data_IF_234927439228
#
_entry.id   IF_234927439228
#
_cell.length_a   1.000
_cell.length_b   1.000
_cell.length_c   1.000
_cell.angle_alpha   90.00
_cell.angle_beta   90.00
_cell.angle_gamma   90.00
#
_symmetry.space_group_name_H-M   'P 1'
#
loop_
_entity.id
_entity.type
_entity.pdbx_description
1 polymer ?
#
# COMPACT_ATOMS: atom_id res chain seq x y z
N UNK A 1 17.18 3.78 -5.39
CA UNK A 1 15.80 2.88 -5.34
C UNK A 1 14.97 2.57 -4.39
N UNK A 2 13.72 3.05 -4.12
CA UNK A 2 13.24 2.42 -2.76
C UNK A 2 12.33 1.67 -3.44
N UNK A 3 11.84 0.64 -2.26
CA UNK A 3 10.47 0.10 -2.17
C UNK A 3 9.58 0.77 -1.09
N UNK A 4 8.22 1.38 -2.06
CA UNK A 4 7.38 1.99 -1.29
C UNK A 4 5.96 0.79 -1.03
N UNK A 5 5.68 0.46 0.42
CA UNK A 5 4.98 -0.32 0.62
C UNK A 5 3.89 0.08 1.45
N UNK A 6 2.67 -0.04 0.65
CA UNK A 6 1.69 0.71 1.56
C UNK A 6 0.12 -0.36 1.90
N UNK A 7 -0.21 -0.04 3.16
CA UNK A 7 -1.33 -1.14 3.69
C UNK A 7 -2.25 0.17 4.19
N UNK A 8 -3.36 -0.44 3.24
CA UNK A 8 -4.53 0.88 3.61
C UNK A 8 -5.77 0.17 3.15
N UNK A 9 -6.59 0.58 3.41
CA UNK A 9 -8.02 -0.01 3.47
C UNK A 9 -8.35 -0.18 2.26
N UNK A 10 -9.27 -1.46 1.68
CA UNK A 10 -9.84 -1.88 0.64
C UNK A 10 -10.00 -0.97 -0.62
N UNK A 11 -11.25 -0.57 -0.10
CA UNK A 11 -11.72 0.65 -0.32
C UNK A 11 -11.04 1.78 -1.06
N UNK A 12 -9.56 2.11 -0.73
CA UNK A 12 -9.23 3.08 -0.93
C UNK A 12 -8.00 3.03 -2.05
N UNK A 13 -8.11 1.60 -2.45
CA UNK A 13 -7.65 0.96 -3.67
C UNK A 13 -7.62 1.75 -4.83
N UNK A 14 -8.59 2.21 -5.07
CA UNK A 14 -8.81 2.70 -6.50
C UNK A 14 -8.22 4.23 -6.87
N UNK A 15 -8.90 5.05 -5.62
CA UNK A 15 -8.52 6.60 -5.43
C UNK A 15 -6.40 6.43 -5.68
N UNK A 16 -6.01 5.38 -4.46
CA UNK A 16 -4.37 5.65 -4.78
C UNK A 16 -3.97 5.35 -5.71
N UNK A 17 -4.55 4.40 -6.86
CA UNK A 17 -3.99 4.21 -8.07
C UNK A 17 -4.16 4.86 -9.18
N UNK A 18 -5.34 5.70 -9.15
CA UNK A 18 -5.67 6.99 -9.39
C UNK A 18 -4.32 7.88 -9.33
N UNK A 19 -4.33 8.54 -7.97
CA UNK A 19 -3.63 9.16 -7.47
C UNK A 19 -1.59 8.97 -7.66
N UNK A 20 -1.75 7.86 -7.61
CA UNK A 20 -0.38 7.31 -8.22
C UNK A 20 0.17 7.53 -9.98
N UNK A 21 -0.66 6.95 -10.84
CA UNK A 21 -0.75 7.73 -12.05
C UNK A 21 -0.56 9.01 -12.36
N UNK A 22 -1.24 9.71 -11.75
CA UNK A 22 -1.26 11.35 -11.85
C UNK A 22 0.33 11.88 -11.64
N UNK A 23 1.31 11.11 -10.03
CA UNK A 23 2.34 11.31 -10.05
C UNK A 23 3.65 10.59 -10.98
N UNK A 24 3.17 10.02 -12.00
CA UNK A 24 3.76 9.11 -13.22
C UNK A 24 4.30 7.78 -12.69
N UNK A 25 3.69 7.14 -11.62
CA UNK A 25 3.96 5.91 -11.26
C UNK A 25 2.94 5.24 -12.69
N UNK A 26 3.71 3.78 -12.94
CA UNK A 26 3.43 3.07 -14.55
C UNK A 26 2.80 2.02 -14.22
N UNK A 27 3.33 1.27 -12.68
CA UNK A 27 3.26 0.01 -12.75
C UNK A 27 3.08 -0.26 -10.93
N UNK A 28 2.87 -1.04 -10.33
CA UNK A 28 2.03 -1.07 -8.83
C UNK A 28 1.80 -2.80 -8.74
N UNK A 29 1.96 -3.33 -7.81
CA UNK A 29 1.84 -4.62 -7.45
C UNK A 29 0.73 -4.76 -5.83
N UNK A 30 -0.02 -5.48 -6.27
CA UNK A 30 -1.30 -5.16 -5.30
C UNK A 30 -1.59 -7.01 -5.09
N UNK A 31 -1.35 -6.36 -3.61
CA UNK A 31 -2.00 -7.74 -2.84
C UNK A 31 -3.26 -7.62 -1.89
N UNK A 32 -4.42 -8.78 -1.56
CA UNK A 32 -5.33 -8.95 -0.58
C UNK A 32 -4.57 -9.20 0.91
N UNK A 33 -4.15 -8.76 1.78
CA UNK A 33 -3.51 -8.74 3.09
C UNK A 33 -4.77 -8.58 4.25
N UNK A 34 -4.67 -9.32 5.26
CA UNK A 34 -5.03 -8.94 6.24
C UNK A 34 -4.34 -8.21 7.28
N UNK A 35 -4.41 -7.15 8.23
CA UNK A 35 -4.25 -7.17 9.51
C UNK A 35 -4.85 -6.45 10.36
N UNK A 36 -3.86 -6.57 11.55
CA UNK A 36 -4.10 -6.58 13.05
C UNK A 36 -3.44 -5.25 13.54
N UNK A 37 -4.60 -4.48 14.33
CA UNK A 37 -4.15 -3.28 14.88
C UNK A 37 -4.76 -2.58 15.63
N UNK A 38 -4.64 -1.08 15.81
CA UNK A 38 -5.67 -0.50 16.97
C UNK A 38 -7.14 0.04 16.45
N UNK A 39 -7.71 -0.47 15.37
CA UNK A 39 -9.09 -0.25 14.82
C UNK A 39 -9.96 -1.97 15.93
N UNK A 40 -8.97 -2.73 16.07
CA UNK A 40 -9.24 -3.99 16.62
C UNK A 40 -10.63 -4.39 16.11
N UNK A 41 -10.73 -3.95 15.22
CA UNK A 41 -12.37 -5.28 14.16
C UNK A 41 -13.52 -4.52 15.07
N UNK A 42 -13.71 -5.61 14.52
CA UNK A 42 -15.84 -5.24 15.44
C UNK A 42 -15.87 -6.46 16.24
N UNK A 43 -16.82 -5.97 17.43
CA UNK A 43 -17.57 -7.53 18.30
C UNK A 43 -18.69 -7.50 16.97
N UNK A 44 -18.34 -9.23 16.95
CA UNK A 44 -19.88 -9.88 16.38
C UNK A 44 -20.57 -10.55 17.00
N UNK A 45 -21.96 -10.78 16.74
CA UNK A 45 -22.28 -12.05 17.52
C UNK A 45 -22.07 -13.16 16.59
N UNK A 46 -22.08 -14.76 17.06
CA UNK A 46 -22.20 -15.94 16.68
C UNK A 46 -22.68 -17.00 17.21
N UNK A 47 -23.51 -17.48 17.36
CA UNK A 47 -24.65 -18.42 18.20
C UNK A 47 -24.46 -17.90 19.44
N UNK A 48 -24.96 -16.73 19.70
CA UNK A 48 -24.99 -15.65 20.89
C UNK A 48 -23.88 -15.14 21.83
N UNK A 49 -22.80 -15.34 21.18
CA UNK A 49 -21.41 -15.26 21.57
C UNK A 49 -20.49 -14.30 20.64
N UNK A 50 -20.10 -13.54 21.36
CA UNK A 50 -19.20 -12.11 20.65
C UNK A 50 -18.41 -12.86 20.38
N UNK A 51 -17.60 -12.20 19.40
CA UNK A 51 -16.51 -12.41 18.45
C UNK A 51 -15.83 -11.19 18.74
N UNK A 52 -14.59 -11.07 18.64
CA UNK A 52 -13.72 -9.43 18.53
C UNK A 52 -13.17 -10.33 17.26
N UNK A 53 -13.43 -9.65 16.29
CA UNK A 53 -12.36 -9.18 14.96
C UNK A 53 -11.32 -8.75 15.03
N UNK A 54 -10.06 -9.86 15.31
CA UNK A 54 -8.71 -8.79 15.10
C UNK A 54 -8.64 -8.49 13.92
N UNK A 55 -8.51 -9.31 12.91
CA UNK A 55 -7.89 -9.38 11.65
C UNK A 55 -8.83 -8.74 10.81
N UNK A 56 -8.40 -7.47 9.95
CA UNK A 56 -9.28 -7.10 9.21
C UNK A 56 -8.64 -7.04 7.73
N UNK A 57 -9.33 -7.07 6.43
CA UNK A 57 -9.13 -7.09 4.93
C UNK A 57 -8.12 -5.83 4.91
N UNK A 58 -7.06 -5.84 4.30
CA UNK A 58 -6.46 -4.57 3.83
C UNK A 58 -5.50 -4.87 2.69
N UNK A 59 -5.72 -3.78 1.32
CA UNK A 59 -5.11 -3.85 0.61
C UNK A 59 -3.36 -3.30 1.02
N UNK A 60 -2.58 -4.03 0.27
CA UNK A 60 -0.78 -4.07 0.20
C UNK A 60 -0.57 -3.21 -1.24
N UNK A 61 0.42 -2.22 -1.16
CA UNK A 61 0.70 -2.29 -2.74
C UNK A 61 1.81 -2.03 -2.51
N UNK A 62 3.01 -2.52 -3.32
CA UNK A 62 4.09 -2.26 -3.28
C UNK A 62 4.58 -1.68 -4.97
N UNK A 63 5.18 -0.46 -4.89
CA UNK A 63 5.86 0.31 -5.45
C UNK A 63 7.62 0.35 -5.50
N UNK A 64 8.12 0.58 -6.49
CA UNK A 64 9.56 0.71 -6.77
C UNK A 64 9.53 1.78 -7.61
N UNK A 65 10.13 2.97 -7.09
CA UNK A 65 10.97 4.12 -7.33
C UNK A 65 11.85 4.75 -7.16
N UNK A 66 12.04 5.60 -8.18
CA UNK A 66 13.81 6.27 -8.27
C UNK A 66 13.65 7.17 -6.61
N UNK A 67 14.60 7.45 -6.00
CA UNK A 67 14.79 8.22 -4.76
C UNK A 67 14.45 9.55 -5.15
N UNK A 68 14.17 10.42 -6.38
CA UNK A 68 13.75 11.62 -6.30
C UNK A 68 12.35 11.50 -6.38
N UNK A 69 11.89 10.28 -6.60
CA UNK A 69 9.86 10.28 -6.50
C UNK A 69 9.21 9.90 -5.21
N UNK A 70 10.19 9.55 -4.09
CA UNK A 70 9.56 8.80 -3.09
C UNK A 70 8.81 9.92 -2.36
N UNK A 71 9.47 10.78 -2.20
CA UNK A 71 8.32 11.89 -1.65
C UNK A 71 7.00 12.45 -2.33
N UNK A 72 6.64 12.38 -3.58
CA UNK A 72 6.03 12.63 -4.32
C UNK A 72 4.59 11.32 -4.10
N UNK A 73 5.45 10.09 -4.48
CA UNK A 73 4.88 9.07 -4.58
C UNK A 73 4.04 8.40 -2.56
N UNK A 74 4.89 9.08 -1.97
CA UNK A 74 3.94 8.92 -0.57
C UNK A 74 3.13 9.95 -0.05
N UNK A 75 3.04 11.18 -0.14
CA UNK A 75 2.65 12.31 -0.66
C UNK A 75 1.10 11.84 -1.25
N UNK A 76 1.12 11.37 -2.56
CA UNK A 76 0.23 11.19 -3.29
C UNK A 76 -0.66 9.84 -2.39
N UNK A 77 -0.57 9.10 -1.91
CA UNK A 77 -0.68 7.75 -1.40
C UNK A 77 -1.51 8.61 0.00
N UNK A 78 -1.18 9.08 1.03
CA UNK A 78 -1.10 9.35 1.50
C UNK A 78 -2.67 10.35 1.50
N UNK A 79 -2.64 11.73 0.92
CA UNK A 79 -3.51 11.97 0.60
C UNK A 79 -4.72 11.66 -0.37
N UNK A 80 -4.71 10.24 -0.74
CA UNK A 80 -6.01 9.47 -1.18
C UNK A 80 -6.29 8.99 -0.52
N UNK A 81 -5.41 8.44 0.52
CA UNK A 81 -6.45 6.97 1.27
C UNK A 81 -6.43 7.60 2.77
N UNK A 82 -6.07 8.46 3.32
CA UNK A 82 -6.31 9.17 4.60
C UNK A 82 -7.83 9.83 4.64
N UNK A 83 -8.31 9.10 5.50
CA UNK A 83 -10.03 9.35 6.08
C UNK A 83 -9.59 10.09 7.98
N UNK A 84 -8.79 10.09 8.51
CA UNK A 84 -8.61 10.57 9.86
C UNK A 84 -9.05 9.67 10.54
N UNK A 85 -9.15 8.84 10.32
CA UNK A 85 -9.78 7.61 11.44
C UNK A 85 -8.58 6.36 11.45
N UNK A 86 -8.71 5.57 12.75
CA UNK A 86 -8.37 4.79 13.00
C UNK A 86 -8.37 3.47 11.39
N UNK A 87 -7.28 3.12 11.64
CA UNK A 87 -7.32 1.70 10.08
C UNK A 87 -7.10 2.49 8.60
N UNK A 88 -6.67 3.87 9.07
CA UNK A 88 -5.97 4.24 7.44
C UNK A 88 -4.67 3.72 6.93
N UNK A 89 -3.98 2.91 7.78
CA UNK A 89 -2.92 2.10 7.89
C UNK A 89 -1.65 2.92 7.96
N UNK A 90 -0.47 2.45 7.09
CA UNK A 90 0.93 3.02 7.07
C UNK A 90 1.53 2.61 5.46
N UNK A 91 2.50 3.47 5.94
CA UNK A 91 3.45 3.60 4.50
C UNK A 91 4.73 3.33 5.04
N UNK A 92 5.43 2.22 4.40
CA UNK A 92 6.87 2.21 4.49
C UNK A 92 7.31 2.20 3.69
N UNK A 93 9.00 2.63 3.45
CA UNK A 93 9.95 3.49 2.51
C UNK A 93 11.30 2.61 2.95
N UNK A 94 10.96 1.44 1.68
CA UNK A 94 12.56 0.41 2.48
C UNK A 94 13.28 1.10 0.81
N UNK A 95 14.97 0.40 1.22
CA UNK A 95 15.67 0.70 0.06
C UNK A 95 15.99 -0.68 -0.51
N UNK A 96 16.23 -0.42 -1.92
CA UNK A 96 16.03 -1.88 -2.71
C UNK A 96 17.10 -1.77 -3.23
N UNK A 97 17.57 -3.06 -2.95
CA UNK A 97 19.00 -3.01 -3.08
C UNK A 97 19.37 -3.18 -5.20
N UNK A 98 18.35 -4.16 -5.65
CA UNK A 98 18.19 -4.03 -6.85
C UNK A 98 17.15 -4.29 -7.75
N UNK A 99 16.92 -3.92 -8.97
CA UNK A 99 15.91 -4.45 -9.69
C UNK A 99 16.44 -5.07 -11.26
N UNK A 100 15.32 -5.81 -12.09
CA UNK A 100 16.07 -6.07 -13.17
C UNK A 100 14.66 -6.35 -13.83
N UNK A 101 14.57 -5.98 -15.11
CA UNK A 101 13.68 -5.86 -16.18
C UNK A 101 13.44 -7.67 -16.48
N UNK A 102 12.24 -7.72 -16.64
CA UNK A 102 12.49 -9.89 -16.76
C UNK A 102 12.37 -9.67 -18.62
N UNK A 103 11.54 -8.77 -19.03
CA UNK A 103 11.86 -9.03 -20.58
C UNK A 103 12.75 -8.56 -21.04
N UNK A 104 13.52 -7.30 -20.74
CA UNK A 104 14.69 -6.27 -21.40
C UNK A 104 15.95 -6.88 -20.60
N UNK A 105 15.95 -7.28 -19.54
CA UNK A 105 17.12 -7.70 -18.76
C UNK A 105 17.83 -6.21 -18.41
N UNK A 106 17.22 -4.98 -18.36
CA UNK A 106 17.63 -3.82 -18.06
C UNK A 106 17.47 -4.49 -16.22
N UNK A 107 18.49 -3.02 -16.00
CA UNK A 107 19.28 -3.11 -14.34
C UNK A 107 19.12 -1.80 -13.63
N UNK A 108 18.89 -1.68 -12.30
CA UNK A 108 18.56 -0.75 -11.67
C UNK A 108 17.72 0.35 -12.19
N UNK A 109 17.91 1.72 -12.17
CA UNK A 109 16.73 2.69 -12.13
C UNK A 109 16.51 2.49 -13.58
N UNK A 110 16.57 2.04 -14.98
CA UNK A 110 16.04 1.96 -15.65
C UNK A 110 15.66 0.90 -15.69
N UNK A 111 15.20 -0.18 -15.48
CA UNK A 111 14.27 -1.25 -14.52
C UNK A 111 12.99 -0.93 -14.26
N UNK A 112 13.00 0.32 -13.56
CA UNK A 112 11.74 0.87 -12.31
C UNK A 112 10.60 1.09 -13.81
#
# INVERSE_FOLDING_TARGET
>A
MKLVIAIIKPFKLDDAREALSEVGVQGLTVSEVKGFGRQKGHTELYRGAEYVVDFLPKSKLEIAVADDQVDAVVEAISKATSTGKIGDGKIFVVELGEAVRIRTGETGAEAL
#
